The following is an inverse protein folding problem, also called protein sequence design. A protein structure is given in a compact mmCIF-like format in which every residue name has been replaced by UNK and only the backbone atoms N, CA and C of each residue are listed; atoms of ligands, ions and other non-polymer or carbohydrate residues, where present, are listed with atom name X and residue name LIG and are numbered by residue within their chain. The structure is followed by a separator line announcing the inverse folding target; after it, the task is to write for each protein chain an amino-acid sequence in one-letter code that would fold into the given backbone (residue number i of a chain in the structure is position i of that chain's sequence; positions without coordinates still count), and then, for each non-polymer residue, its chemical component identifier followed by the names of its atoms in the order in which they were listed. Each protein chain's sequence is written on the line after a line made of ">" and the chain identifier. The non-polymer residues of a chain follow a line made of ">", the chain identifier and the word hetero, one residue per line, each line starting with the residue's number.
data_IF_633919614839
#
_entry.id   IF_633919614839
#
_cell.length_a   1.000
_cell.length_b   1.000
_cell.length_c   1.000
_cell.angle_alpha   90.00
_cell.angle_beta   90.00
_cell.angle_gamma   90.00
#
_symmetry.space_group_name_H-M   'P 1'
#
loop_
_entity.id
_entity.type
_entity.pdbx_description
1 polymer ?
#
# COMPACT_ATOMS: atom_id res chain seq x y z
N UNK A 1 -1.96 -20.53 -10.55
CA UNK A 1 -1.41 -21.58 -9.53
C UNK A 1 -0.40 -20.56 -9.17
N UNK A 2 0.84 -19.89 -9.51
CA UNK A 2 1.81 -18.72 -9.25
C UNK A 2 1.13 -17.48 -8.83
N UNK A 3 -0.35 -17.20 -9.58
CA UNK A 3 -0.70 -15.78 -9.33
C UNK A 3 -1.41 -15.64 -8.00
N UNK A 4 -1.67 -16.76 -7.48
CA UNK A 4 -2.30 -16.66 -5.63
C UNK A 4 -1.20 -16.40 -4.92
N UNK A 5 0.32 -17.18 -4.95
CA UNK A 5 0.95 -16.90 -4.64
C UNK A 5 1.86 -15.47 -4.18
N UNK A 6 1.89 -14.91 -5.49
CA UNK A 6 2.64 -13.82 -5.64
C UNK A 6 1.48 -12.55 -5.36
N UNK A 7 0.07 -13.09 -5.50
CA UNK A 7 -0.65 -12.03 -5.29
C UNK A 7 -0.45 -10.64 -4.09
N UNK A 8 0.22 -11.07 -2.91
CA UNK A 8 0.73 -10.38 -1.65
C UNK A 8 1.44 -9.38 -1.99
N UNK A 9 2.41 -10.00 -2.90
CA UNK A 9 3.32 -9.51 -3.02
C UNK A 9 3.29 -8.15 -4.58
N UNK A 10 2.47 -8.55 -5.37
CA UNK A 10 1.99 -7.80 -6.34
C UNK A 10 0.83 -6.60 -5.59
N UNK A 11 0.25 -6.94 -4.71
CA UNK A 11 -0.38 -5.84 -4.39
C UNK A 11 0.40 -4.74 -3.24
N UNK A 12 1.17 -4.92 -2.99
CA UNK A 12 2.53 -4.69 -2.03
C UNK A 12 3.34 -3.49 -3.17
N UNK A 13 3.81 -4.15 -4.69
CA UNK A 13 4.37 -3.65 -5.53
C UNK A 13 3.85 -2.63 -6.38
N UNK A 14 2.54 -2.67 -6.81
CA UNK A 14 1.47 -2.04 -7.65
C UNK A 14 1.16 -1.39 -6.13
N UNK A 15 1.65 -1.04 -4.97
CA UNK A 15 1.09 0.60 -4.09
C UNK A 15 2.40 0.92 -3.77
N UNK A 16 3.51 0.44 -4.07
CA UNK A 16 4.61 1.10 -4.49
C UNK A 16 4.59 1.44 -5.57
N UNK A 17 4.13 1.34 -6.75
CA UNK A 17 4.65 2.32 -7.91
C UNK A 17 3.42 3.21 -7.83
N UNK A 18 2.28 3.03 -7.54
CA UNK A 18 1.23 4.40 -7.14
C UNK A 18 1.36 5.19 -6.14
N UNK A 19 2.17 4.65 -5.18
CA UNK A 19 1.94 5.52 -4.14
C UNK A 19 3.78 6.75 -4.46
N UNK A 20 4.88 6.22 -4.89
CA UNK A 20 6.16 6.71 -5.51
C UNK A 20 5.61 8.02 -6.89
N UNK A 21 4.78 7.61 -7.78
CA UNK A 21 3.83 7.84 -9.08
C UNK A 21 3.49 9.13 -8.33
N UNK A 22 2.54 8.76 -7.23
CA UNK A 22 1.67 10.26 -6.85
C UNK A 22 2.35 10.79 -6.00
N UNK A 23 3.56 10.61 -5.63
CA UNK A 23 4.68 11.32 -4.85
C UNK A 23 5.38 12.02 -5.35
N UNK A 24 6.14 11.90 -7.13
CA UNK A 24 6.60 12.73 -7.64
C UNK A 24 5.99 13.58 -7.98
N UNK A 25 4.77 13.17 -8.67
CA UNK A 25 4.06 14.19 -8.91
C UNK A 25 3.10 15.22 -7.82
N UNK A 26 2.83 14.90 -6.78
CA UNK A 26 2.70 15.72 -6.17
C UNK A 26 3.91 16.93 -5.32
N UNK A 27 5.37 16.62 -5.56
CA UNK A 27 6.13 17.38 -5.32
C UNK A 27 6.17 18.37 -6.72
N UNK A 28 5.95 18.06 -8.04
CA UNK A 28 6.86 18.67 -9.13
C UNK A 28 5.61 19.50 -9.51
N UNK A 29 4.54 19.09 -8.89
CA UNK A 29 3.10 20.08 -9.00
C UNK A 29 2.60 20.99 -7.58
N UNK A 30 3.59 21.23 -7.02
CA UNK A 30 3.51 21.98 -5.72
C UNK A 30 2.61 21.79 -4.49
N UNK A 31 1.92 20.52 -4.75
CA UNK A 31 0.98 20.54 -3.86
C UNK A 31 1.12 20.34 -2.33
N UNK A 32 2.37 19.94 -1.95
CA UNK A 32 3.60 20.40 -0.52
C UNK A 32 2.38 21.65 -0.34
N UNK A 33 2.80 22.73 -1.17
CA UNK A 33 2.44 24.07 -0.69
C UNK A 33 1.20 24.62 -0.71
N UNK A 34 0.25 23.64 -0.77
CA UNK A 34 -1.37 23.71 -1.00
C UNK A 34 -1.66 23.32 1.04
N UNK A 35 -2.20 24.45 2.24
CA UNK A 35 -2.28 23.42 3.17
C UNK A 35 -3.86 22.95 2.70
N UNK A 36 -4.46 22.11 3.73
CA UNK A 36 -5.48 21.29 3.81
C UNK A 36 -5.45 21.00 4.76
N UNK A 37 -6.97 20.90 5.98
CA UNK A 37 -7.08 21.08 7.20
C UNK A 37 -5.46 20.19 8.24
N UNK A 38 -4.78 20.98 8.38
CA UNK A 38 -3.35 20.67 9.14
C UNK A 38 -2.14 20.42 8.60
N UNK A 39 -2.55 19.60 7.51
CA UNK A 39 -1.45 19.18 6.76
C UNK A 39 -1.32 19.34 5.32
N UNK A 40 -0.71 19.54 4.51
CA UNK A 40 -0.31 19.34 2.93
C UNK A 40 -1.28 18.44 1.87
N UNK A 41 -2.16 18.99 1.05
CA UNK A 41 -3.20 18.11 0.20
C UNK A 41 -1.93 16.81 -0.78
N UNK A 42 -1.02 17.14 -0.66
CA UNK A 42 0.30 16.14 -0.77
C UNK A 42 0.12 14.91 0.09
N UNK A 43 0.42 15.38 1.43
CA UNK A 43 0.17 14.44 2.37
C UNK A 43 -1.06 13.76 2.97
N UNK A 44 -2.15 14.36 2.36
CA UNK A 44 -3.83 13.68 2.48
C UNK A 44 -3.86 13.19 1.11
N UNK A 45 -3.18 13.05 0.08
CA UNK A 45 -2.61 12.30 -1.85
C UNK A 45 -1.91 10.62 -0.70
N UNK A 46 -1.27 10.91 -0.48
CA UNK A 46 -0.35 9.91 0.01
C UNK A 46 -0.56 8.81 0.85
N UNK A 47 -1.42 9.67 1.94
CA UNK A 47 -2.72 8.96 3.14
C UNK A 47 -3.28 8.28 2.53
N UNK A 48 -4.52 9.06 1.49
CA UNK A 48 -5.74 8.03 0.95
C UNK A 48 -4.68 6.85 -0.09
N UNK A 49 -3.77 7.01 -0.91
CA UNK A 49 -2.96 6.15 -1.51
C UNK A 49 -2.63 4.76 -0.58
N UNK A 50 -2.14 5.52 0.71
CA UNK A 50 -1.39 3.93 1.65
C UNK A 50 -2.82 3.49 2.15
N UNK A 51 -3.85 4.53 2.51
CA UNK A 51 -4.99 3.38 3.35
C UNK A 51 -5.59 2.69 1.96
N UNK A 52 -5.98 2.78 1.17
CA UNK A 52 -6.35 2.22 0.31
C UNK A 52 -5.78 0.97 -0.47
N UNK A 53 -4.85 1.26 -0.29
CA UNK A 53 -3.27 0.13 -1.03
C UNK A 53 -3.67 -0.92 0.31
N UNK A 54 -3.24 -0.67 1.40
CA UNK A 54 -3.49 -1.51 2.83
C UNK A 54 -5.01 -2.17 2.35
N UNK A 55 -5.98 -1.11 2.70
CA UNK A 55 -7.37 -2.29 2.68
C UNK A 55 -7.44 -3.07 1.71
N UNK A 56 -6.78 -3.16 0.23
CA UNK A 56 -6.97 -3.64 -1.21
C UNK A 56 -5.59 -4.57 -0.19
N UNK A 57 -5.05 -4.89 0.02
CA UNK A 57 -4.07 -5.76 0.43
C UNK A 57 -4.55 -6.53 1.27
N UNK A 58 -4.94 -6.33 2.31
CA UNK A 58 -6.19 -6.12 3.91
C UNK A 58 -7.36 -7.44 3.09
N UNK A 59 -8.11 -7.07 2.75
CA UNK A 59 -9.10 -7.33 1.65
C UNK A 59 -8.50 -8.84 1.05
N UNK A 60 -7.81 -8.59 0.01
CA UNK A 60 -6.89 -10.03 -1.14
C UNK A 60 -6.31 -10.94 0.09
N UNK A 61 -5.76 -10.16 1.08
CA UNK A 61 -5.32 -11.40 2.18
C UNK A 61 -6.63 -12.37 3.08
N UNK A 62 -7.71 -11.44 3.31
CA UNK A 62 -8.71 -11.86 4.40
C UNK A 62 -9.49 -13.32 3.43
N UNK A 63 -9.98 -12.83 2.02
CA UNK A 63 -10.41 -13.64 1.19
C UNK A 63 -9.30 -14.71 0.88
N UNK A 64 -8.20 -14.65 0.78
CA UNK A 64 -7.02 -15.81 0.88
C UNK A 64 -7.07 -16.73 1.77
N UNK A 65 -7.33 -16.32 2.97
CA UNK A 65 -7.71 -16.72 4.44
C UNK A 65 -8.65 -17.13 4.64
N UNK A 66 -9.93 -17.13 3.87
CA UNK A 66 -10.96 -17.90 4.11
C UNK A 66 -10.65 -18.96 3.58
N UNK A 67 -10.07 -18.90 2.30
CA UNK A 67 -9.79 -20.66 1.05
C UNK A 67 -8.85 -21.69 1.73
N UNK A 68 -8.40 -21.34 3.18
CA UNK A 68 -7.50 -22.22 3.82
C UNK A 68 -7.62 -23.99 3.21
N UNK A 69 -8.00 -24.37 2.48
CA UNK A 69 -8.43 -25.59 2.38
C UNK A 69 -6.70 -26.70 1.69
N UNK A 70 -6.03 -25.99 1.05
CA UNK A 70 -4.91 -26.91 0.54
C UNK A 70 -3.98 -25.97 1.14
N UNK A 71 -2.50 -26.78 1.22
CA UNK A 71 -0.88 -26.10 1.65
C UNK A 71 -0.77 -25.54 1.11
N UNK A 72 -1.57 -24.99 -0.65
CA UNK A 72 -0.65 -24.34 -1.17
C UNK A 72 -2.08 -22.78 -0.58
N UNK A 73 -3.14 -23.35 -0.30
CA UNK A 73 -3.76 -21.85 0.23
C UNK A 73 -3.30 -21.27 1.25
N UNK A 74 -2.94 -21.97 2.14
CA UNK A 74 -1.96 -21.56 3.40
C UNK A 74 -0.94 -20.72 3.23
N UNK A 75 -0.28 -21.20 1.90
CA UNK A 75 0.91 -20.81 1.84
C UNK A 75 0.44 -18.79 1.28
N UNK A 76 -0.34 -19.31 0.03
CA UNK A 76 -0.76 -18.14 -0.93
C UNK A 76 -1.24 -17.19 0.39
N UNK A 77 -2.21 -17.76 1.78
CA UNK A 77 -3.05 -16.69 2.83
C UNK A 77 -1.67 -16.06 3.33
N UNK A 78 -0.39 -16.56 3.83
CA UNK A 78 0.66 -16.13 4.54
C UNK A 78 1.43 -15.56 3.82
N UNK A 79 1.58 -15.44 2.53
CA UNK A 79 2.00 -14.16 1.76
C UNK A 79 0.96 -12.79 1.28
N UNK A 80 0.14 -13.31 1.16
CA UNK A 80 -1.33 -12.67 1.22
C UNK A 80 -1.09 -11.36 2.91
N UNK A 81 -0.43 -12.22 3.90
CA UNK A 81 -0.38 -11.23 5.43
C UNK A 81 1.33 -10.72 4.85
N UNK A 82 2.21 -11.15 4.53
CA UNK A 82 3.41 -10.50 4.01
C UNK A 82 3.32 -9.03 3.31
N UNK A 83 2.28 -9.59 2.20
CA UNK A 83 1.73 -8.01 1.37
C UNK A 83 1.39 -6.73 2.58
N UNK A 84 0.65 -7.59 3.17
CA UNK A 84 -0.23 -6.48 4.32
C UNK A 84 0.91 -6.03 5.12
N UNK A 85 1.76 -6.50 5.93
CA UNK A 85 2.86 -6.17 6.71
C UNK A 85 3.94 -5.60 6.15
N UNK A 86 4.12 -5.98 4.49
CA UNK A 86 5.25 -4.84 3.68
C UNK A 86 4.76 -3.62 3.71
N UNK A 87 3.39 -3.44 2.91
CA UNK A 87 2.34 -2.13 2.87
C UNK A 87 2.34 -0.98 4.10
N UNK A 88 2.29 -1.53 5.20
CA UNK A 88 2.17 -1.02 6.37
C UNK A 88 3.53 -0.80 6.76
N UNK A 89 4.91 -1.33 6.84
CA UNK A 89 6.00 -1.49 7.00
C UNK A 89 7.04 0.34 5.99
N UNK A 90 6.92 -0.56 5.00
CA UNK A 90 7.17 0.27 4.19
C UNK A 90 7.05 1.97 3.88
N UNK A 91 5.37 1.92 3.86
CA UNK A 91 4.85 3.26 3.80
C UNK A 91 4.88 4.02 5.51
N UNK A 92 4.57 3.61 6.40
CA UNK A 92 4.47 4.17 8.06
C UNK A 92 5.30 5.21 7.89
N UNK A 93 6.64 5.87 6.81
CA UNK A 93 7.03 6.99 6.79
C UNK A 93 6.33 8.19 6.42
N UNK A 94 5.49 8.07 5.41
CA UNK A 94 4.60 8.55 5.51
C UNK A 94 4.15 10.00 5.90
N UNK A 95 3.86 9.26 7.42
CA UNK A 95 3.60 9.89 8.81
C UNK A 95 4.14 10.63 9.20
N UNK A 96 5.28 10.74 9.24
CA UNK A 96 6.16 11.32 9.93
C UNK A 96 7.43 12.57 9.03
N UNK A 97 7.81 11.63 7.99
CA UNK A 97 8.88 12.15 7.24
C UNK A 97 8.03 13.14 6.13
N UNK A 98 9.17 14.37 5.65
CA UNK A 98 8.46 15.21 5.09
C UNK A 98 8.80 15.01 3.44
N UNK A 99 7.81 14.68 2.41
CA UNK A 99 7.79 14.36 1.10
C UNK A 99 8.40 14.96 0.09
N UNK A 100 8.67 16.46 0.41
CA UNK A 100 9.10 16.75 -0.13
C UNK A 100 10.30 17.69 0.19
N UNK A 101 11.61 17.35 0.11
CA UNK A 101 12.75 17.90 0.31
C UNK A 101 13.03 19.11 -0.70
#
# INVERSE_FOLDING_TARGET
>A
MLLRLTAGLIGWAAAFCLIYALHGLGCAGGWNMVPFAGLSVHRWTLLAAWTGSLLATLVVALILNRRRTTPLDRAAAALGWVGVAATLITFAPIAIVPACA
#
